data_IF_507642066639
#
_entry.id   IF_507642066639
#
_cell.length_a   1.000
_cell.length_b   1.000
_cell.length_c   1.000
_cell.angle_alpha   90.00
_cell.angle_beta   90.00
_cell.angle_gamma   90.00
#
_symmetry.space_group_name_H-M   'P 1'
#
loop_
_entity.id
_entity.type
_entity.pdbx_description
1 polymer ?
#
# COMPACT_ATOMS: atom_id res chain seq x y z
N UNK A 1 -19.23 10.00 -18.56
CA UNK A 1 -19.57 10.30 -16.98
C UNK A 1 -19.05 9.94 -16.28
N UNK A 2 -18.28 8.95 -15.71
CA UNK A 2 -17.70 8.96 -14.35
C UNK A 2 -16.10 9.28 -15.03
N UNK A 3 -15.69 9.28 -15.94
CA UNK A 3 -14.25 9.69 -16.49
C UNK A 3 -13.92 11.38 -16.18
N UNK A 4 -15.43 12.33 -16.70
CA UNK A 4 -15.73 13.53 -16.44
C UNK A 4 -16.18 14.11 -14.69
N UNK A 5 -16.26 13.01 -13.71
CA UNK A 5 -16.54 13.62 -12.80
C UNK A 5 -15.78 13.90 -12.20
N UNK A 6 -16.03 15.40 -11.60
CA UNK A 6 -14.92 16.22 -11.08
C UNK A 6 -13.90 16.61 -9.91
N UNK A 7 -15.28 16.77 -9.21
CA UNK A 7 -15.51 16.78 -7.83
C UNK A 7 -16.50 16.11 -6.86
N UNK A 8 -16.20 15.91 -5.30
CA UNK A 8 -16.66 14.76 -4.83
C UNK A 8 -16.23 13.38 -4.85
N UNK A 9 -16.78 12.49 -3.79
CA UNK A 9 -17.34 11.26 -3.71
C UNK A 9 -17.59 10.30 -5.33
N UNK A 10 -17.01 9.76 -6.03
CA UNK A 10 -17.48 8.74 -6.92
C UNK A 10 -17.79 7.47 -6.45
N UNK A 11 -18.58 6.99 -6.46
CA UNK A 11 -18.43 5.13 -6.47
C UNK A 11 -19.14 4.32 -7.56
N UNK A 12 -18.24 3.58 -8.33
CA UNK A 12 -18.37 2.67 -9.38
C UNK A 12 -18.30 1.73 -9.44
N UNK A 13 -19.84 1.20 -9.39
CA UNK A 13 -20.16 -0.34 -9.52
C UNK A 13 -20.47 -1.03 -10.60
N UNK A 14 -19.45 -1.88 -10.78
CA UNK A 14 -18.95 -2.68 -11.98
C UNK A 14 -18.67 -4.24 -12.02
N UNK A 15 -19.33 -5.28 -12.38
CA UNK A 15 -19.26 -6.32 -12.58
C UNK A 15 -17.74 -7.02 -13.00
N UNK A 16 -17.00 -8.23 -12.73
CA UNK A 16 -15.93 -8.36 -13.63
C UNK A 16 -15.46 -8.14 -15.13
N UNK A 17 -14.63 -8.06 -15.23
CA UNK A 17 -14.46 -7.71 -17.10
C UNK A 17 -15.26 -6.24 -17.59
N UNK A 18 -15.91 -5.66 -16.48
CA UNK A 18 -16.89 -4.62 -17.20
C UNK A 18 -15.40 -3.11 -17.31
N UNK A 19 -14.53 -2.99 -17.14
CA UNK A 19 -13.64 -1.79 -17.48
C UNK A 19 -13.45 -0.99 -16.22
N UNK A 20 -13.41 -1.72 -15.24
CA UNK A 20 -13.26 -0.89 -14.27
C UNK A 20 -11.79 -0.16 -14.13
N UNK A 21 -10.81 -0.26 -14.30
CA UNK A 21 -9.48 -0.30 -14.49
C UNK A 21 -9.40 0.50 -15.51
N UNK A 22 -9.83 0.25 -16.76
CA UNK A 22 -10.25 1.12 -17.64
C UNK A 22 -10.37 2.82 -17.59
N UNK A 23 -11.78 2.68 -17.31
CA UNK A 23 -12.40 4.09 -16.54
C UNK A 23 -11.78 4.90 -15.61
N UNK A 24 -10.83 4.23 -14.34
CA UNK A 24 -10.00 4.95 -13.31
C UNK A 24 -8.86 5.36 -14.26
N UNK A 25 -7.98 4.70 -15.08
CA UNK A 25 -7.54 5.05 -15.91
C UNK A 25 -7.29 6.34 -16.51
N UNK A 26 -8.30 6.09 -17.08
CA UNK A 26 -9.27 7.24 -18.11
C UNK A 26 -9.01 8.88 -17.39
N UNK A 27 -9.71 8.23 -16.15
CA UNK A 27 -10.21 9.39 -15.59
C UNK A 27 -9.09 10.08 -14.48
N UNK A 28 -8.15 9.32 -14.21
CA UNK A 28 -6.86 10.06 -13.56
C UNK A 28 -6.20 10.73 -14.91
N UNK A 29 -6.09 10.19 -16.09
CA UNK A 29 -5.46 10.42 -17.37
C UNK A 29 -5.94 12.42 -17.86
N UNK A 30 -7.34 12.20 -17.37
CA UNK A 30 -8.07 13.07 -17.57
C UNK A 30 -7.90 14.40 -16.77
N UNK A 31 -8.27 13.95 -15.37
CA UNK A 31 -7.44 15.44 -14.27
C UNK A 31 -6.42 15.35 -14.67
N UNK A 32 -5.14 14.86 -14.97
CA UNK A 32 -3.93 15.47 -15.44
C UNK A 32 -3.97 16.27 -16.50
N UNK A 33 -4.20 15.49 -17.71
CA UNK A 33 -4.76 16.62 -19.15
C UNK A 33 -5.33 17.75 -19.33
N UNK A 34 -6.28 18.00 -18.71
CA UNK A 34 -7.58 18.70 -18.89
C UNK A 34 -7.77 19.24 -17.66
N UNK A 35 -7.56 18.92 -16.20
CA UNK A 35 -7.95 18.98 -15.32
C UNK A 35 -7.06 20.11 -14.43
N UNK A 36 -5.48 19.83 -14.92
CA UNK A 36 -4.40 20.45 -14.47
C UNK A 36 -3.91 20.00 -13.12
N UNK A 37 -4.42 18.64 -12.69
CA UNK A 37 -4.11 17.90 -11.72
C UNK A 37 -2.66 17.43 -11.73
N UNK A 38 -1.88 17.86 -10.43
CA UNK A 38 -0.07 17.09 -10.62
C UNK A 38 -0.31 15.89 -10.31
N UNK A 39 0.47 15.03 -11.37
CA UNK A 39 0.46 13.69 -11.21
C UNK A 39 0.60 13.06 -9.59
N UNK A 40 1.34 13.82 -8.82
CA UNK A 40 1.75 14.04 -7.34
C UNK A 40 1.21 14.16 -6.27
N UNK A 41 -0.05 14.83 -6.66
CA UNK A 41 -0.98 15.07 -5.87
C UNK A 41 -2.05 13.30 -6.09
N UNK A 42 -1.89 13.25 -6.85
CA UNK A 42 -2.93 11.39 -6.97
C UNK A 42 -2.32 10.68 -6.91
N UNK A 43 -3.11 9.49 -5.54
CA UNK A 43 -3.25 8.39 -5.10
C UNK A 43 -4.20 7.67 -5.93
N UNK A 44 -3.66 6.44 -6.13
CA UNK A 44 -4.40 5.07 -6.92
C UNK A 44 -4.20 3.95 -6.26
N UNK A 45 -4.63 3.18 -5.33
CA UNK A 45 -4.68 1.78 -4.63
C UNK A 45 -5.07 1.01 -5.29
N UNK A 46 -4.38 -0.88 -5.26
CA UNK A 46 -5.53 -1.35 -5.44
C UNK A 46 -4.46 -2.97 -4.35
N UNK A 47 -5.26 -4.00 -4.14
CA UNK A 47 -5.33 -4.43 -3.55
C UNK A 47 -3.95 -5.56 -3.69
N UNK A 48 -3.50 -5.66 -5.09
CA UNK A 48 -2.14 -6.48 -5.55
C UNK A 48 -1.13 -5.68 -6.10
N UNK A 49 -0.22 -6.47 -6.01
CA UNK A 49 1.08 -5.91 -6.79
C UNK A 49 0.68 -6.08 -8.35
N UNK A 50 0.29 -7.20 -8.60
CA UNK A 50 0.19 -7.32 -10.27
C UNK A 50 -0.71 -6.46 -11.09
N UNK A 51 -1.82 -5.81 -9.77
CA UNK A 51 -2.97 -4.97 -10.31
C UNK A 51 -2.34 -3.72 -10.37
N UNK A 52 -1.58 -3.50 -9.36
CA UNK A 52 -0.60 -1.74 -9.15
C UNK A 52 0.40 -1.65 -10.51
N UNK A 53 0.92 -2.99 -10.81
CA UNK A 53 1.71 -2.95 -11.69
C UNK A 53 1.19 -2.73 -13.44
N UNK A 54 0.07 -3.45 -13.85
CA UNK A 54 -0.77 -3.20 -14.56
C UNK A 54 -1.33 -1.98 -14.70
N UNK A 55 -1.70 -1.25 -13.89
CA UNK A 55 -2.05 0.31 -13.51
C UNK A 55 -0.99 1.06 -13.84
N UNK A 56 0.18 0.87 -13.38
CA UNK A 56 1.12 1.79 -14.07
C UNK A 56 1.67 1.80 -15.24
N UNK A 57 1.39 1.08 -15.80
CA UNK A 57 1.99 0.08 -17.58
C UNK A 57 1.02 1.14 -18.51
N UNK A 58 -0.04 0.79 -17.98
CA UNK A 58 -1.45 1.31 -18.61
C UNK A 58 -1.42 2.92 -18.74
N UNK A 59 -1.22 3.73 -17.25
CA UNK A 59 -1.33 5.12 -17.00
C UNK A 59 0.13 5.24 -17.92
N UNK A 60 1.25 4.94 -17.60
CA UNK A 60 2.80 5.01 -18.75
C UNK A 60 2.33 5.55 -20.08
N UNK A 61 1.80 4.71 -21.05
CA UNK A 61 1.05 3.95 -22.18
C UNK A 61 0.09 5.76 -22.14
N UNK A 62 -1.02 5.86 -21.66
CA UNK A 62 -1.87 6.65 -21.94
C UNK A 62 -1.14 8.13 -21.38
N UNK A 63 -0.62 8.48 -21.22
CA UNK A 63 0.42 9.40 -20.83
C UNK A 63 1.69 9.52 -21.38
N UNK A 64 1.90 8.72 -22.13
CA UNK A 64 3.07 8.49 -23.18
C UNK A 64 4.61 9.23 -22.12
N UNK A 65 4.70 8.58 -21.09
CA UNK A 65 6.06 8.73 -20.11
C UNK A 65 6.81 7.48 -20.12
N UNK A 66 8.24 8.02 -20.60
CA UNK A 66 8.79 6.81 -20.23
C UNK A 66 9.02 6.45 -18.94
N UNK A 67 9.69 5.10 -18.67
CA UNK A 67 9.86 5.06 -17.04
C UNK A 67 11.54 5.50 -16.92
N UNK A 68 12.15 5.80 -16.57
CA UNK A 68 13.37 6.63 -16.34
C UNK A 68 14.31 6.41 -15.23
N UNK A 69 13.33 5.88 -14.09
CA UNK A 69 14.05 5.59 -12.37
C UNK A 69 13.30 4.57 -11.73
N UNK A 70 14.17 4.00 -11.60
CA UNK A 70 14.10 2.65 -10.58
C UNK A 70 13.18 2.58 -10.10
N UNK A 71 13.05 3.58 -9.02
CA UNK A 71 11.56 3.66 -7.44
C UNK A 71 10.43 4.18 -7.96
N UNK A 72 9.27 3.15 -7.53
CA UNK A 72 8.48 3.18 -8.13
C UNK A 72 7.28 4.20 -7.95
N UNK A 73 7.95 4.94 -6.61
CA UNK A 73 6.99 6.17 -6.05
C UNK A 73 7.39 7.59 -6.52
N UNK A 74 8.47 7.22 -6.93
CA UNK A 74 9.43 9.18 -7.27
C UNK A 74 9.26 9.16 -8.74
N UNK A 75 8.68 8.61 -9.97
CA UNK A 75 8.28 9.39 -10.54
C UNK A 75 7.68 10.41 -10.56
N UNK A 76 7.91 11.78 -11.09
CA UNK A 76 8.03 12.99 -11.22
C UNK A 76 6.63 13.18 -11.95
N UNK A 77 5.98 12.02 -12.91
CA UNK A 77 5.11 12.31 -14.31
C UNK A 77 3.90 11.41 -14.05
N UNK A 78 4.24 10.55 -13.19
CA UNK A 78 3.05 9.62 -12.73
C UNK A 78 2.48 9.96 -11.21
N UNK A 79 1.32 9.65 -11.28
CA UNK A 79 0.90 9.07 -9.43
C UNK A 79 1.62 8.33 -9.45
N UNK A 80 1.18 8.09 -7.51
CA UNK A 80 1.34 6.98 -6.83
C UNK A 80 0.42 5.50 -6.92
N UNK A 81 1.09 5.14 -7.25
CA UNK A 81 -0.06 3.84 -8.02
C UNK A 81 0.93 2.33 -7.08
N UNK A 82 0.06 2.11 -6.14
CA UNK A 82 0.65 0.85 -5.10
C UNK A 82 -0.52 0.14 -4.28
N UNK A 83 -0.14 -0.90 -3.62
CA UNK A 83 -1.19 -1.50 -2.89
C UNK A 83 -1.08 -0.74 -1.46
N UNK A 84 -2.27 -1.02 -0.82
CA UNK A 84 -2.35 -0.37 0.85
C UNK A 84 -1.01 -0.46 1.51
N UNK A 85 -0.81 -1.69 1.43
CA UNK A 85 0.40 -2.17 2.12
C UNK A 85 1.91 -1.24 1.53
N UNK A 86 2.12 -1.46 0.49
CA UNK A 86 3.39 -0.51 -0.28
C UNK A 86 3.02 0.75 0.21
N UNK A 87 2.16 1.15 -0.37
CA UNK A 87 2.04 2.79 0.42
C UNK A 87 2.14 3.29 1.36
N UNK A 88 1.21 2.13 2.31
CA UNK A 88 1.82 2.35 3.76
C UNK A 88 3.22 2.49 4.42
N UNK A 89 4.19 1.52 3.97
CA UNK A 89 5.59 1.07 4.05
C UNK A 89 5.76 2.67 3.42
N UNK A 90 5.68 2.91 2.52
CA UNK A 90 6.53 4.45 1.67
C UNK A 90 6.11 5.77 3.07
N UNK A 91 4.99 5.92 3.05
CA UNK A 91 4.86 7.06 4.55
C UNK A 91 5.05 6.50 5.42
N UNK A 92 5.03 5.45 5.70
CA UNK A 92 5.82 5.13 7.46
C UNK A 92 7.59 5.51 7.36
N UNK A 93 8.12 5.03 6.44
CA UNK A 93 9.56 5.64 5.98
C UNK A 93 9.72 6.55 5.70
N UNK A 94 9.26 7.82 5.61
CA UNK A 94 9.31 9.19 5.37
C UNK A 94 8.71 9.91 6.56
N UNK A 95 8.25 9.12 7.42
CA UNK A 95 7.58 10.18 8.34
C UNK A 95 7.32 9.65 9.63
N UNK A 96 7.78 7.93 10.24
CA UNK A 96 7.97 7.49 11.31
C UNK A 96 8.62 8.16 12.08
N UNK A 97 9.57 8.57 11.86
CA UNK A 97 10.79 9.55 12.85
C UNK A 97 9.98 10.82 13.66
N UNK A 98 8.66 11.25 12.76
CA UNK A 98 8.30 12.57 13.68
C UNK A 98 7.25 11.90 15.04
N UNK A 99 7.23 10.37 15.37
CA UNK A 99 6.44 10.26 16.25
C UNK A 99 7.39 9.42 17.45
N UNK A 100 8.77 9.77 17.24
CA UNK A 100 9.83 10.52 18.31
C UNK A 100 10.67 8.93 18.42
N UNK A 101 9.65 7.57 18.49
CA UNK A 101 9.91 6.41 19.08
C UNK A 101 10.48 5.50 18.12
N UNK A 102 10.22 5.72 16.77
CA UNK A 102 10.68 4.73 15.79
C UNK A 102 11.72 5.37 14.79
N UNK A 103 12.48 4.91 13.73
CA UNK A 103 13.48 4.86 12.96
C UNK A 103 12.85 4.88 11.40
N UNK A 104 12.95 4.95 10.41
CA UNK A 104 12.96 4.85 8.86
C UNK A 104 13.35 3.21 8.64
N UNK A 105 13.97 2.57 9.29
CA UNK A 105 14.99 1.57 9.06
C UNK A 105 14.02 0.39 10.14
N UNK A 106 12.81 0.76 10.64
CA UNK A 106 12.13 -0.39 10.74
C UNK A 106 11.78 -1.83 9.95
N UNK A 107 12.10 -2.67 10.95
CA UNK A 107 11.56 -4.00 9.63
C UNK A 107 9.88 -4.13 9.73
N UNK A 108 9.83 -4.82 9.01
CA UNK A 108 8.45 -5.33 8.68
C UNK A 108 8.24 -6.86 9.01
N UNK A 109 7.40 -7.59 9.94
CA UNK A 109 7.49 -8.88 10.30
C UNK A 109 6.40 -9.40 9.66
N UNK A 110 6.21 -10.72 9.27
CA UNK A 110 4.97 -11.29 8.93
C UNK A 110 4.75 -12.28 9.85
N UNK A 111 3.95 -13.96 9.72
CA UNK A 111 3.31 -14.01 10.39
C UNK A 111 4.42 -15.33 11.28
N UNK A 112 5.40 -15.41 10.16
CA UNK A 112 6.35 -16.40 10.55
C UNK A 112 7.49 -15.54 11.35
N UNK A 113 8.05 -14.22 11.01
CA UNK A 113 8.96 -13.44 11.55
C UNK A 113 8.29 -13.36 13.65
N UNK A 114 7.22 -13.01 13.42
CA UNK A 114 6.48 -12.79 15.02
C UNK A 114 6.73 -13.89 15.82
N UNK A 115 6.21 -15.08 15.25
CA UNK A 115 5.92 -16.60 15.86
C UNK A 115 7.56 -16.60 16.30
N UNK A 116 9.06 -16.71 15.23
CA UNK A 116 10.24 -16.93 15.18
C UNK A 116 11.14 -15.63 16.83
N UNK A 117 9.95 -14.71 16.74
CA UNK A 117 10.60 -13.64 17.92
C UNK A 117 9.69 -14.06 19.46
N UNK A 118 8.24 -14.42 18.93
CA UNK A 118 7.96 -14.82 20.47
C UNK A 118 8.53 -16.36 20.74
N UNK A 119 8.88 -17.27 20.22
CA UNK A 119 9.73 -17.96 20.80
C UNK A 119 10.65 -17.95 21.13
N UNK A 120 11.57 -17.43 20.74
CA UNK A 120 12.92 -17.02 20.96
C UNK A 120 12.67 -16.07 22.47
N UNK A 121 12.30 -15.22 22.52
CA UNK A 121 12.03 -14.53 23.58
C UNK A 121 11.13 -15.55 24.98
N UNK A 122 10.11 -16.01 24.85
CA UNK A 122 10.16 -17.48 25.33
C UNK A 122 10.88 -18.05 26.31
N UNK A 123 11.59 -18.73 25.25
CA UNK A 123 12.87 -19.56 25.34
C UNK A 123 13.79 -18.97 26.43
N UNK A 124 14.49 -17.60 26.57
CA UNK A 124 15.10 -16.44 27.28
C UNK A 124 14.54 -16.27 28.44
N UNK A 125 13.04 -16.71 28.50
CA UNK A 125 12.50 -16.59 29.59
C UNK A 125 12.04 -17.87 30.12
N UNK A 126 12.48 -19.22 29.78
CA UNK A 126 12.37 -20.02 30.27
C UNK A 126 10.51 -20.54 30.53
N UNK A 127 10.28 -20.31 29.65
CA UNK A 127 8.40 -20.51 29.23
C UNK A 127 8.37 -21.71 28.51
N UNK A 128 8.02 -22.64 29.06
CA UNK A 128 7.50 -24.00 28.41
C UNK A 128 6.67 -23.80 27.06
N UNK A 129 7.01 -24.45 25.96
CA UNK A 129 6.52 -23.99 24.88
C UNK A 129 5.56 -25.08 24.47
N UNK A 130 5.80 -25.99 25.45
CA UNK A 130 4.73 -27.52 25.51
C UNK A 130 3.13 -26.67 26.11
N UNK A 131 3.48 -26.44 27.22
CA UNK A 131 2.13 -25.82 27.84
C UNK A 131 1.51 -24.84 27.82
N UNK A 132 2.40 -23.55 26.84
CA UNK A 132 2.09 -22.53 26.49
C UNK A 132 2.48 -22.25 24.68
N UNK A 133 1.77 -22.37 24.05
CA UNK A 133 2.28 -22.71 22.79
C UNK A 133 2.58 -20.77 21.67
N UNK A 134 3.54 -20.42 21.21
CA UNK A 134 3.96 -19.45 20.79
C UNK A 134 2.88 -18.65 19.84
N UNK A 135 1.73 -19.43 19.32
CA UNK A 135 0.93 -18.92 18.60
C UNK A 135 -0.59 -18.15 19.51
N UNK A 136 -0.45 -18.85 20.67
CA UNK A 136 -1.15 -18.53 21.94
C UNK A 136 -1.17 -17.32 22.49
N UNK A 137 0.24 -17.43 22.89
CA UNK A 137 0.86 -15.81 22.97
C UNK A 137 0.67 -15.02 22.09
N UNK A 138 1.13 -15.31 21.32
CA UNK A 138 0.53 -14.28 19.66
C UNK A 138 -0.87 -13.78 20.00
N UNK A 139 -1.80 -14.56 20.06
CA UNK A 139 -3.40 -14.36 20.10
C UNK A 139 -3.44 -13.14 21.40
N UNK A 140 -3.59 -13.81 22.26
CA UNK A 140 -3.09 -13.13 23.28
C UNK A 140 -2.41 -11.52 24.00
N UNK A 141 -1.17 -11.34 23.12
CA UNK A 141 -0.68 -10.41 22.93
C UNK A 141 -1.42 -9.09 21.95
N UNK A 142 -1.97 -9.90 20.85
CA UNK A 142 -2.98 -9.34 19.68
C UNK A 142 -4.01 -9.07 20.13
N UNK A 143 -4.86 -9.18 21.12
CA UNK A 143 -6.35 -8.62 22.01
C UNK A 143 -5.96 -8.03 22.77
N UNK A 144 -4.50 -7.74 23.46
CA UNK A 144 -3.92 -6.89 24.00
C UNK A 144 -3.67 -5.54 23.64
N UNK A 145 -3.58 -5.55 22.76
CA UNK A 145 -3.23 -4.33 21.68
C UNK A 145 -4.07 -3.52 21.06
N UNK A 146 -5.80 -4.54 20.88
CA UNK A 146 -6.59 -3.88 20.12
C UNK A 146 -7.52 -3.56 21.07
N UNK A 147 -7.72 -3.56 22.39
CA UNK A 147 -8.22 -2.97 23.33
C UNK A 147 -7.78 -1.69 23.75
#
# INVERSE_FOLDING_TARGET
>A
KAVQHSTGPLLILAGAGAGKTHTLTERVAQMIEFGGVSPRSILALTFTNKAAKEMRERMSKRLKFEHKSGHPFLQSELPIIGTFHSIGVFFLRRYIERLGIYTASFSIFDEDDKQRLIRSIMEDLKIDTKQMPPRQVMYQIGEAKNT
#
